data_IF_971879254822
#
_entry.id   IF_971879254822
#
_cell.length_a   1.000
_cell.length_b   1.000
_cell.length_c   1.000
_cell.angle_alpha   90.00
_cell.angle_beta   90.00
_cell.angle_gamma   90.00
#
_symmetry.space_group_name_H-M   'P 1'
#
loop_
_entity.id
_entity.type
_entity.pdbx_description
1 polymer ?
#
# COMPACT_ATOMS: atom_id res chain seq x y z
N UNK A 1 -6.96 -11.70 24.52
CA UNK A 1 -6.65 -12.64 23.73
C UNK A 1 -5.70 -12.44 22.11
N UNK A 2 -4.60 -12.73 22.13
CA UNK A 2 -3.91 -12.25 21.34
C UNK A 2 -4.30 -13.25 19.44
N UNK A 3 -4.70 -12.45 18.62
CA UNK A 3 -5.18 -12.55 17.38
C UNK A 3 -3.70 -13.02 17.18
N UNK A 4 -3.17 -14.32 16.77
CA UNK A 4 -1.95 -14.78 15.64
C UNK A 4 -2.44 -15.29 14.34
N UNK A 5 -2.28 -14.16 13.62
CA UNK A 5 -2.77 -14.25 12.23
C UNK A 5 -1.52 -14.92 11.58
N UNK A 6 -1.69 -16.19 11.62
CA UNK A 6 -0.58 -16.79 10.57
C UNK A 6 -1.35 -16.85 8.94
N UNK A 7 -0.38 -16.18 8.16
CA UNK A 7 -0.41 -16.41 6.96
C UNK A 7 0.08 -17.17 5.66
N UNK A 8 -0.55 -17.84 5.14
CA UNK A 8 -0.33 -19.08 4.26
C UNK A 8 1.05 -18.17 3.16
N UNK A 9 2.22 -18.30 3.29
CA UNK A 9 2.69 -17.48 2.13
C UNK A 9 1.96 -17.79 0.30
N UNK A 10 1.88 -19.20 0.57
CA UNK A 10 1.46 -19.67 -0.92
C UNK A 10 0.21 -18.77 -1.31
N UNK A 11 -0.39 -18.12 -0.14
CA UNK A 11 -1.69 -18.24 -0.70
C UNK A 11 -2.19 -16.71 -0.43
N UNK A 12 -1.11 -15.89 0.23
CA UNK A 12 -1.14 -14.72 0.80
C UNK A 12 0.22 -14.33 0.83
N UNK A 13 0.03 -13.11 -0.27
CA UNK A 13 1.23 -12.69 -0.80
C UNK A 13 1.88 -10.89 -0.16
N UNK A 14 3.16 -10.60 -0.21
CA UNK A 14 3.54 -9.83 0.69
C UNK A 14 3.28 -8.49 -0.56
N UNK A 15 2.89 -7.44 -0.24
CA UNK A 15 3.32 -5.85 -0.94
C UNK A 15 3.39 -4.89 -0.37
N UNK A 16 4.89 -4.79 -0.83
CA UNK A 16 5.83 -3.69 -0.20
C UNK A 16 5.45 -2.40 -0.65
N UNK A 17 5.07 -1.26 0.57
CA UNK A 17 5.21 0.23 0.48
C UNK A 17 6.53 0.94 0.81
N UNK A 18 5.91 1.94 0.36
CA UNK A 18 6.79 3.23 0.16
C UNK A 18 7.26 3.55 2.12
N UNK A 19 6.67 4.38 2.55
CA UNK A 19 6.60 4.73 4.03
C UNK A 19 5.48 3.69 4.74
N UNK A 20 5.84 4.00 6.51
CA UNK A 20 5.48 3.56 7.07
C UNK A 20 4.17 4.06 7.68
N UNK A 21 4.11 5.38 6.98
CA UNK A 21 2.82 5.86 7.05
C UNK A 21 1.52 4.89 6.13
N UNK A 22 1.90 4.91 4.85
CA UNK A 22 1.02 3.89 3.83
C UNK A 22 0.85 2.54 4.67
N UNK A 23 1.84 1.75 5.29
CA UNK A 23 1.60 0.49 5.82
C UNK A 23 0.52 0.96 6.93
N UNK A 24 0.32 1.99 7.93
CA UNK A 24 -0.38 2.61 8.84
C UNK A 24 -1.81 2.39 8.24
N UNK A 25 -2.22 2.72 7.65
CA UNK A 25 -2.97 3.38 6.57
C UNK A 25 -3.73 1.95 6.15
N UNK A 26 -2.86 1.23 4.94
CA UNK A 26 -3.74 0.16 4.28
C UNK A 26 -3.73 -1.00 5.25
N UNK A 27 -3.06 -1.27 5.98
CA UNK A 27 -2.71 -2.48 7.35
C UNK A 27 -4.19 -1.66 8.02
N UNK A 28 -4.75 -0.72 8.59
CA UNK A 28 -5.56 -0.53 9.33
C UNK A 28 -7.22 -0.81 8.25
N UNK A 29 -7.17 -0.73 6.91
CA UNK A 29 -8.33 -0.63 6.16
C UNK A 29 -8.59 -2.06 5.88
N UNK A 30 -6.83 -3.02 5.65
CA UNK A 30 -7.65 -4.42 5.67
C UNK A 30 -8.33 -4.93 6.32
N UNK A 31 -7.56 -5.23 7.58
CA UNK A 31 -8.76 -5.36 9.07
C UNK A 31 -10.16 -4.85 9.15
N UNK A 32 -10.16 -3.50 8.73
CA UNK A 32 -11.43 -2.80 8.47
C UNK A 32 -12.69 -3.82 7.71
N UNK A 33 -12.14 -3.89 6.34
CA UNK A 33 -12.83 -4.46 5.43
C UNK A 33 -12.76 -6.34 5.56
N UNK A 34 -11.41 -6.77 5.98
CA UNK A 34 -11.90 -8.21 6.50
C UNK A 34 -13.44 -8.41 7.73
N UNK A 35 -13.28 -7.51 8.76
CA UNK A 35 -14.08 -7.62 9.71
C UNK A 35 -15.38 -7.06 9.15
N UNK A 36 -15.18 -6.12 8.12
CA UNK A 36 -16.88 -5.15 8.59
C UNK A 36 -17.55 -5.40 6.92
N UNK A 37 -16.75 -5.35 5.73
CA UNK A 37 -17.35 -5.74 4.51
C UNK A 37 -17.72 -7.06 4.13
N UNK A 38 -18.62 -7.64 3.92
CA UNK A 38 -19.46 -9.22 3.34
C UNK A 38 -18.41 -9.84 2.77
N UNK A 39 -17.94 -8.84 1.58
CA UNK A 39 -17.40 -9.57 0.54
C UNK A 39 -15.87 -10.14 1.20
N UNK A 40 -15.52 -9.86 1.86
CA UNK A 40 -14.40 -10.38 2.18
C UNK A 40 -14.05 -11.39 3.97
N UNK A 41 -15.29 -11.10 4.32
CA UNK A 41 -15.87 -12.05 5.87
C UNK A 41 -15.15 -13.72 5.51
N UNK A 42 -15.74 -14.42 4.17
CA UNK A 42 -15.56 -15.99 3.92
C UNK A 42 -14.01 -15.89 3.27
N UNK A 43 -13.83 -14.84 2.49
CA UNK A 43 -12.67 -14.84 1.33
C UNK A 43 -12.14 -13.33 1.73
N UNK A 44 -11.17 -13.56 3.22
CA UNK A 44 -10.73 -12.63 3.06
C UNK A 44 -9.17 -11.61 2.34
N UNK A 45 -9.15 -10.51 2.46
CA UNK A 45 -7.95 -10.20 1.80
C UNK A 45 -6.51 -10.82 1.32
N UNK A 46 -6.06 -11.67 0.37
CA UNK A 46 -4.90 -12.94 0.48
C UNK A 46 -3.36 -11.16 0.30
N UNK A 47 -3.31 -10.42 0.83
CA UNK A 47 -1.97 -9.89 1.19
C UNK A 47 -1.76 -9.15 2.14
N UNK A 48 -0.61 -8.84 2.93
CA UNK A 48 -0.15 -7.73 3.88
C UNK A 48 1.11 -6.68 2.98
N UNK A 49 0.84 -5.95 4.07
CA UNK A 49 1.95 -4.57 3.45
C UNK A 49 3.23 -4.86 4.86
N UNK A 50 4.32 -4.78 3.72
CA UNK A 50 5.50 -4.40 4.67
C UNK A 50 6.08 -3.29 3.83
N UNK A 51 6.33 -1.97 4.67
CA UNK A 51 7.33 -0.86 4.50
C UNK A 51 8.68 -1.02 4.23
N UNK A 52 9.20 -0.21 3.13
CA UNK A 52 10.60 0.16 2.86
C UNK A 52 11.50 0.76 2.96
N UNK A 53 10.83 1.94 4.28
CA UNK A 53 11.75 3.00 4.32
C UNK A 53 12.16 3.60 3.40
N UNK A 54 11.57 4.18 2.19
CA UNK A 54 11.12 5.00 1.11
C UNK A 54 11.67 4.69 -0.21
N UNK A 55 11.62 4.74 -1.43
CA UNK A 55 13.04 4.47 -2.25
C UNK A 55 14.08 5.91 -2.02
N UNK A 56 14.89 4.80 -2.40
CA UNK A 56 16.29 5.72 -2.18
C UNK A 56 16.74 6.78 -3.12
N UNK A 57 17.11 7.49 -3.60
CA UNK A 57 17.57 8.49 -4.18
C UNK A 57 18.43 8.05 -5.54
N UNK A 58 19.64 7.39 -5.29
CA UNK A 58 20.69 6.82 -5.92
C UNK A 58 20.14 5.70 -6.49
N UNK A 59 20.73 5.19 -7.80
CA UNK A 59 20.19 3.87 -8.79
C UNK A 59 20.76 2.68 -8.35
N UNK A 60 21.86 2.87 -7.77
CA UNK A 60 22.47 1.69 -6.97
C UNK A 60 21.71 1.34 -6.22
N UNK A 61 21.36 2.10 -5.22
CA UNK A 61 21.10 2.04 -3.88
C UNK A 61 19.65 1.78 -3.95
N UNK A 62 18.50 1.24 -5.09
CA UNK A 62 17.46 1.59 -5.57
C UNK A 62 17.62 -0.28 -6.21
N UNK A 63 18.74 -0.37 -7.04
CA UNK A 63 19.22 -2.02 -7.48
C UNK A 63 19.25 -2.68 -6.20
N UNK A 64 20.29 -2.77 -4.84
CA UNK A 64 20.45 -2.70 -3.95
C UNK A 64 19.67 -3.41 -3.64
N UNK A 65 17.97 -2.64 -3.01
CA UNK A 65 16.62 -2.74 -3.26
C UNK A 65 16.11 -3.35 -3.42
N UNK A 66 15.93 -3.34 -4.84
CA UNK A 66 15.47 -4.63 -5.55
C UNK A 66 15.82 -5.69 -5.39
N UNK A 67 17.17 -6.32 -5.19
CA UNK A 67 17.91 -7.33 -4.78
C UNK A 67 17.16 -8.06 -3.47
N UNK A 68 17.69 -7.39 -2.63
CA UNK A 68 16.71 -7.40 -0.72
C UNK A 68 15.57 -8.11 -1.48
N UNK A 69 14.58 -7.46 -1.62
CA UNK A 69 13.23 -7.65 -1.93
C UNK A 69 13.22 -9.14 -2.69
N UNK A 70 14.01 -9.25 -3.54
CA UNK A 70 14.21 -10.77 -4.19
C UNK A 70 14.67 -11.84 -3.49
N UNK A 71 15.33 -11.40 -2.38
CA UNK A 71 16.19 -12.13 -1.69
C UNK A 71 14.55 -12.39 -0.09
N UNK A 72 14.23 -11.67 -0.39
CA UNK A 72 13.03 -11.66 0.74
C UNK A 72 11.61 -12.16 0.24
N UNK A 73 11.24 -12.39 -1.37
CA UNK A 73 9.86 -12.78 -1.69
C UNK A 73 10.35 -13.32 -2.92
N UNK A 74 10.04 -14.50 -3.52
CA UNK A 74 10.00 -14.94 -4.79
C UNK A 74 10.04 -14.11 -6.10
N UNK A 75 8.63 -13.64 -5.67
CA UNK A 75 7.54 -12.28 -6.67
C UNK A 75 7.63 -11.60 -6.09
N UNK A 76 8.57 -10.71 -5.96
CA UNK A 76 8.03 -9.32 -5.36
C UNK A 76 7.05 -8.17 -5.89
N UNK A 77 5.98 -7.74 -4.93
CA UNK A 77 5.30 -6.62 -5.49
C UNK A 77 5.80 -5.68 -4.78
N UNK A 78 6.05 -4.21 -5.59
CA UNK A 78 5.97 -3.27 -4.78
C UNK A 78 5.01 -1.75 -5.35
N UNK A 79 3.87 -1.27 -4.11
CA UNK A 79 3.19 -0.59 -4.71
C UNK A 79 3.72 1.22 -4.22
N UNK A 80 3.35 1.79 -5.47
CA UNK A 80 4.19 2.94 -5.52
C UNK A 80 3.84 4.40 -5.43
N UNK A 81 4.39 5.54 -4.85
CA UNK A 81 3.39 6.70 -5.24
C UNK A 81 3.76 6.82 -6.69
N UNK A 82 2.55 7.91 -7.01
CA UNK A 82 3.00 8.96 -8.54
C UNK A 82 3.48 9.90 -8.16
N UNK A 83 4.80 10.19 -8.45
CA UNK A 83 5.71 11.31 -8.53
C UNK A 83 5.49 12.55 -9.72
N UNK A 84 4.23 12.63 -10.10
CA UNK A 84 4.34 13.34 -11.20
C UNK A 84 3.56 14.56 -10.89
N UNK A 85 3.53 15.16 -9.87
CA UNK A 85 3.64 16.57 -9.25
C UNK A 85 4.07 16.95 -8.04
N UNK A 86 4.69 17.32 -7.36
CA UNK A 86 4.93 18.64 -6.61
C UNK A 86 6.31 19.36 -5.88
N UNK A 87 7.34 18.84 -6.42
CA UNK A 87 8.66 19.16 -5.69
C UNK A 87 9.60 18.54 -7.01
N UNK A 88 10.62 19.20 -7.58
CA UNK A 88 11.48 19.08 -8.10
C UNK A 88 12.57 17.87 -7.82
N UNK A 89 12.64 17.48 -7.11
CA UNK A 89 13.45 16.58 -6.27
C UNK A 89 12.83 14.72 -6.15
N UNK A 90 11.18 14.79 -6.18
CA UNK A 90 10.69 13.60 -6.15
C UNK A 90 10.01 12.96 -7.83
N UNK A 91 9.83 13.79 -8.49
CA UNK A 91 9.47 13.72 -9.63
C UNK A 91 10.25 12.50 -10.37
N UNK A 92 11.04 11.98 -9.96
CA UNK A 92 12.23 10.45 -10.70
C UNK A 92 12.15 9.93 -10.30
N UNK A 93 11.81 9.71 -8.55
CA UNK A 93 12.08 8.67 -7.61
C UNK A 93 11.56 7.11 -7.83
N UNK A 94 9.79 7.45 -8.32
CA UNK A 94 9.45 5.84 -8.68
C UNK A 94 9.82 5.34 -10.31
N UNK A 95 9.59 6.56 -11.35
CA UNK A 95 10.32 6.12 -12.30
C UNK A 95 11.94 5.73 -12.27
N UNK A 96 12.63 6.38 -11.86
CA UNK A 96 14.25 5.72 -11.53
C UNK A 96 14.15 4.76 -11.10
N UNK A 97 12.87 3.90 -10.22
CA UNK A 97 13.03 2.79 -9.13
C UNK A 97 12.66 1.76 -10.65
N UNK A 98 11.58 2.18 -11.88
CA UNK A 98 11.16 1.51 -12.55
C UNK A 98 12.13 0.66 -13.79
N UNK A 99 13.00 2.08 -14.06
CA UNK A 99 14.30 2.22 -14.82
C UNK A 99 15.34 0.99 -14.33
N UNK A 100 15.56 1.32 -12.87
CA UNK A 100 16.51 0.62 -12.21
C UNK A 100 15.83 -1.34 -11.89
N UNK A 101 14.56 -0.84 -12.19
CA UNK A 101 13.77 -2.42 -12.48
C UNK A 101 14.01 -3.16 -13.59
N UNK A 102 13.58 -2.38 -14.49
CA UNK A 102 14.13 -2.53 -15.75
C UNK A 102 15.10 -3.59 -16.48
N UNK A 103 16.60 -2.86 -15.49
CA UNK A 103 17.66 -2.87 -16.09
C UNK A 103 18.21 -4.10 -15.37
N UNK A 104 17.51 -4.72 -14.36
CA UNK A 104 17.44 -5.76 -13.44
C UNK A 104 17.73 -7.02 -14.13
N UNK A 105 18.23 -8.37 -13.62
CA UNK A 105 18.22 -9.88 -14.15
C UNK A 105 16.93 -10.33 -13.78
N UNK A 106 16.66 -9.81 -12.88
CA UNK A 106 14.85 -10.05 -11.79
C UNK A 106 14.21 -9.20 -11.57
N UNK A 107 13.58 -8.75 -12.59
CA UNK A 107 12.48 -7.60 -12.63
C UNK A 107 11.27 -8.09 -11.73
N UNK A 108 10.89 -6.99 -10.61
CA UNK A 108 9.86 -7.31 -9.66
C UNK A 108 8.70 -6.82 -9.92
N UNK A 109 7.52 -6.68 -9.47
CA UNK A 109 6.36 -6.02 -9.93
C UNK A 109 6.30 -5.01 -9.36
N UNK A 110 6.00 -4.20 -10.02
CA UNK A 110 5.79 -2.20 -9.49
C UNK A 110 3.70 -2.22 -9.89
N UNK A 111 3.44 -1.43 -8.89
CA UNK A 111 1.85 -1.52 -8.80
C UNK A 111 2.16 0.46 -8.68
N UNK A 112 2.18 0.82 -9.65
CA UNK A 112 1.81 2.42 -9.39
C UNK A 112 0.10 2.81 -9.03
N UNK A 113 0.05 3.43 -7.73
CA UNK A 113 -1.62 4.50 -7.42
C UNK A 113 -2.03 4.65 -8.45
N UNK A 114 -1.72 5.50 -9.62
CA UNK A 114 -2.26 5.82 -10.52
C UNK A 114 -2.66 5.23 -11.58
N UNK A 115 -2.10 4.21 -11.91
CA UNK A 115 -3.26 3.28 -12.65
C UNK A 115 -4.17 2.21 -12.20
N UNK A 116 -4.08 2.76 -10.70
CA UNK A 116 -5.70 2.44 -9.86
C UNK A 116 -6.41 3.17 -10.27
N UNK A 117 -6.50 4.40 -9.79
CA UNK A 117 -7.19 5.90 -10.30
C UNK A 117 -5.97 7.11 -10.52
N UNK A 118 -6.39 7.41 -11.51
CA UNK A 118 -5.11 8.52 -12.09
C UNK A 118 -5.12 9.73 -10.48
N UNK A 119 -5.93 9.58 -10.16
CA UNK A 119 -6.41 11.23 -9.13
C UNK A 119 -5.78 10.50 -7.75
N UNK A 120 -5.15 9.27 -7.67
CA UNK A 120 -4.35 8.59 -6.39
C UNK A 120 -3.18 8.49 -6.80
N UNK A 121 -2.48 9.92 -6.23
CA UNK A 121 -0.76 9.69 -6.38
C UNK A 121 0.32 9.50 -5.67
N UNK A 122 -0.82 9.47 -4.71
CA UNK A 122 -0.36 8.99 -2.65
C UNK A 122 -1.57 8.41 -2.15
N UNK A 123 -1.19 7.67 -1.12
CA UNK A 123 -1.92 7.25 -0.21
C UNK A 123 -2.70 7.72 0.04
N UNK A 124 -2.27 9.00 1.02
CA UNK A 124 -3.06 10.17 1.18
C UNK A 124 -4.22 10.89 0.33
N UNK A 125 -4.23 10.44 -0.70
CA UNK A 125 -5.39 11.07 -1.89
C UNK A 125 -6.26 9.95 -2.11
N UNK A 126 -6.30 8.64 -1.57
CA UNK A 126 -7.50 8.10 -0.92
C UNK A 126 -7.96 8.55 -0.19
N UNK A 127 -7.81 9.62 0.48
CA UNK A 127 -9.02 10.26 2.00
C UNK A 127 -9.25 11.21 1.09
N UNK A 128 -10.70 11.18 1.26
CA UNK A 128 -11.59 12.86 1.29
C UNK A 128 -11.37 13.84 1.96
N UNK A 129 -11.26 14.91 1.62
CA UNK A 129 -10.73 16.36 1.62
C UNK A 129 -10.95 16.73 3.26
N UNK A 130 -11.72 16.17 3.68
CA UNK A 130 -12.72 16.15 5.24
C UNK A 130 -11.14 15.04 5.95
N UNK A 131 -11.48 14.02 5.64
CA UNK A 131 -10.56 12.63 6.31
C UNK A 131 -8.82 13.11 6.17
N UNK A 132 -8.68 13.51 4.91
CA UNK A 132 -7.06 13.95 4.65
C UNK A 132 -6.52 15.19 5.93
N UNK A 133 -7.26 16.20 5.70
CA UNK A 133 -7.42 17.58 6.70
C UNK A 133 -6.98 16.48 8.42
N UNK A 134 -8.40 15.72 9.02
CA UNK A 134 -8.04 15.09 10.06
C UNK A 134 -6.68 14.52 10.21
N UNK A 135 -6.80 13.38 9.30
CA UNK A 135 -6.10 11.99 9.91
C UNK A 135 -4.22 12.07 8.48
N UNK A 136 -4.30 12.84 7.45
CA UNK A 136 -3.19 12.82 6.48
C UNK A 136 -2.71 13.93 5.97
N UNK A 137 -3.07 15.37 6.80
CA UNK A 137 -2.63 16.98 6.53
C UNK A 137 -1.21 16.36 6.53
N UNK A 138 -0.24 15.94 7.63
CA UNK A 138 0.69 16.21 7.96
C UNK A 138 1.18 14.61 7.93
N UNK A 139 2.34 13.80 7.84
CA UNK A 139 2.87 13.07 7.57
C UNK A 139 3.66 12.31 8.95
N UNK A 140 2.87 12.27 10.56
CA UNK A 140 2.95 12.31 11.35
C UNK A 140 2.34 11.07 11.82
N UNK A 141 2.80 10.09 12.39
CA UNK A 141 3.07 9.01 12.63
C UNK A 141 1.84 8.55 13.82
N UNK A 142 1.75 9.55 14.31
CA UNK A 142 0.05 10.11 15.82
C UNK A 142 -0.61 9.77 15.00
N UNK A 143 -0.84 10.57 13.98
CA UNK A 143 -1.99 10.89 13.25
C UNK A 143 -2.88 9.50 12.14
N UNK A 144 -1.42 8.65 12.02
CA UNK A 144 -1.57 7.37 11.33
C UNK A 144 -1.86 6.20 12.21
N UNK A 145 -1.79 6.63 13.66
CA UNK A 145 -2.24 5.62 14.40
C UNK A 145 -3.29 5.88 15.31
N UNK A 146 -4.12 7.27 15.57
CA UNK A 146 -5.16 7.88 15.67
C UNK A 146 -5.85 7.05 14.59
N UNK A 147 -5.59 7.04 13.52
CA UNK A 147 -6.24 6.91 12.24
C UNK A 147 -6.99 5.39 12.44
N UNK A 148 -5.77 4.33 12.33
CA UNK A 148 -5.93 3.26 12.75
C UNK A 148 -6.89 2.76 14.15
N UNK A 149 -6.72 3.29 15.37
CA UNK A 149 -7.47 3.69 16.07
C UNK A 149 -8.98 3.76 16.23
N UNK A 150 -9.24 4.61 15.13
CA UNK A 150 -10.19 5.36 15.27
C UNK A 150 -11.03 4.40 14.11
N UNK A 151 -10.69 3.80 12.80
CA UNK A 151 -10.75 2.85 11.74
C UNK A 151 -11.19 1.51 12.85
N UNK A 152 -10.74 1.44 13.82
CA UNK A 152 -11.00 -0.27 14.08
C UNK A 152 -11.83 -0.02 15.60
N UNK A 153 -11.87 1.13 16.37
CA UNK A 153 -12.71 0.77 17.54
C UNK A 153 -13.66 1.91 18.00
N UNK A 154 -13.73 2.88 16.95
CA UNK A 154 -14.98 3.61 16.63
C UNK A 154 -16.02 3.39 16.13
N UNK A 155 -17.21 4.16 15.87
CA UNK A 155 -18.22 3.90 15.86
C UNK A 155 -18.32 3.61 14.06
N UNK A 156 -19.38 3.65 13.33
CA UNK A 156 -19.73 3.31 12.26
C UNK A 156 -19.26 4.20 11.44
N UNK A 157 -19.05 5.67 11.61
CA UNK A 157 -19.69 6.89 10.87
C UNK A 157 -18.07 7.60 10.99
N UNK A 158 -17.14 7.12 11.44
CA UNK A 158 -15.82 7.77 12.02
C UNK A 158 -14.85 8.27 10.89
N UNK A 159 -15.11 7.89 9.74
CA UNK A 159 -14.22 8.11 8.11
C UNK A 159 -15.66 8.21 7.39
N UNK A 160 -15.72 8.83 6.41
CA UNK A 160 -16.51 8.83 5.22
C UNK A 160 -16.69 7.80 4.24
N UNK A 161 -17.79 7.98 3.47
CA UNK A 161 -18.83 6.98 2.49
C UNK A 161 -17.33 6.75 1.26
N UNK A 162 -16.76 8.49 0.87
CA UNK A 162 -15.63 8.32 -0.24
C UNK A 162 -14.43 7.69 0.21
N UNK A 163 -13.93 7.81 1.47
CA UNK A 163 -12.80 7.47 1.74
C UNK A 163 -12.83 5.95 1.26
N UNK A 164 -13.85 5.64 2.31
CA UNK A 164 -13.85 3.51 2.52
C UNK A 164 -14.05 3.38 0.92
N UNK A 165 -14.91 3.85 0.03
CA UNK A 165 -15.13 3.32 -1.26
C UNK A 165 -13.70 3.74 -2.40
N UNK A 166 -12.70 4.69 -2.05
CA UNK A 166 -11.49 4.52 -2.48
C UNK A 166 -10.70 3.80 -2.02
N UNK A 167 -10.33 3.53 -0.83
CA UNK A 167 -9.75 2.45 -0.26
C UNK A 167 -10.34 0.88 -0.92
N UNK A 168 -11.78 0.59 -0.71
CA UNK A 168 -11.98 -0.16 -1.45
C UNK A 168 -11.50 -0.70 -3.19
N UNK A 169 -11.85 0.46 -3.71
CA UNK A 169 -11.21 0.32 -4.98
C UNK A 169 -9.64 -0.11 -5.20
N UNK A 170 -9.16 0.49 -4.57
CA UNK A 170 -7.53 0.37 -4.52
C UNK A 170 -7.26 -1.32 -4.02
N UNK A 171 -8.24 -1.77 -2.58
CA UNK A 171 -8.07 -3.02 -2.62
C UNK A 171 -8.55 -4.21 -3.66
N UNK A 172 -9.34 -3.98 -4.38
CA UNK A 172 -10.00 -4.47 -5.51
C UNK A 172 -9.06 -4.98 -6.56
N UNK A 173 -8.78 -3.57 -6.83
CA UNK A 173 -7.75 -3.32 -7.88
C UNK A 173 -6.00 -4.50 -7.40
N UNK A 174 -5.72 -3.91 -6.14
CA UNK A 174 -4.70 -4.60 -6.06
C UNK A 174 -4.71 -5.92 -5.82
N UNK A 175 -6.25 -6.95 -5.56
CA UNK A 175 -6.28 -8.30 -5.25
C UNK A 175 -6.07 -8.91 -6.73
N UNK A 176 -6.79 -8.27 -7.86
CA UNK A 176 -6.57 -8.65 -9.21
C UNK A 176 -5.10 -8.56 -9.70
N UNK A 177 -4.34 -8.22 -9.37
CA UNK A 177 -3.07 -7.56 -9.71
C UNK A 177 -2.28 -8.59 -8.86
N UNK A 178 -2.43 -9.17 -7.80
CA UNK A 178 -1.60 -10.12 -7.05
C UNK A 178 -2.27 -11.32 -7.31
N UNK A 179 -2.89 -11.99 -7.70
CA UNK A 179 -3.77 -13.22 -7.82
C UNK A 179 -2.69 -14.02 -8.71
N UNK A 180 -2.63 -15.13 -8.11
CA UNK A 180 -1.12 -16.15 -8.68
C UNK A 180 -1.79 -16.71 -10.04
N UNK A 181 -1.16 -17.21 -10.60
CA UNK A 181 -1.63 -17.46 -12.18
C UNK A 181 -2.84 -18.91 -12.28
N UNK A 182 -2.50 -19.85 -10.77
CA UNK A 182 -3.02 -20.90 -10.55
C UNK A 182 -4.01 -20.49 -9.24
N UNK A 183 -4.71 -19.52 -9.19
CA UNK A 183 -6.04 -18.58 -8.03
C UNK A 183 -7.19 -19.17 -9.35
#
# INVERSE_FOLDING_TARGET
MGQHVFHNPQKHRIIFVEGITDYCYLSAFKLYFNKHNPQFKDNPIPFTFLPISGLKKDSNAMKETIKKLCELDNNPIVLTDDDRKCVFNQKATSERFKRANEEMHDPITILQLSDCDRHFKQIEDCFSANDRNKYAKNKRMELAMAFKTTLLYSEQNAITEETKNNFLCLFEWMKKRVQQPND
#
